data_IF_326565230799
#
_entry.id   IF_326565230799
#
_cell.length_a   1.000
_cell.length_b   1.000
_cell.length_c   1.000
_cell.angle_alpha   90.00
_cell.angle_beta   90.00
_cell.angle_gamma   90.00
#
_symmetry.space_group_name_H-M   'P 1'
#
loop_
_entity.id
_entity.type
_entity.pdbx_description
1 polymer ?
#
# COMPACT_ATOMS: atom_id res chain seq x y z
N UNK A 1 49.23 -12.49 -49.73
CA UNK A 1 47.96 -13.29 -48.90
C UNK A 1 47.80 -12.53 -47.96
N UNK A 2 46.31 -11.99 -47.81
CA UNK A 2 45.85 -11.30 -46.94
C UNK A 2 44.82 -12.17 -46.49
N UNK A 3 45.24 -12.87 -45.18
CA UNK A 3 44.36 -13.71 -44.11
C UNK A 3 43.43 -12.80 -43.50
N UNK A 4 42.42 -13.13 -43.69
CA UNK A 4 41.16 -12.31 -43.15
C UNK A 4 40.59 -12.82 -41.79
N UNK A 5 40.92 -11.54 -40.67
CA UNK A 5 40.30 -12.14 -39.58
C UNK A 5 38.88 -12.46 -39.30
N UNK A 6 38.62 -13.66 -39.59
CA UNK A 6 37.12 -13.97 -38.90
C UNK A 6 36.86 -13.04 -37.62
N UNK A 7 35.92 -12.13 -37.48
CA UNK A 7 35.26 -11.73 -36.44
C UNK A 7 33.99 -12.69 -36.17
N UNK A 8 34.24 -13.83 -34.96
CA UNK A 8 33.16 -14.50 -34.76
C UNK A 8 32.24 -14.03 -33.51
N UNK A 9 31.32 -13.37 -33.66
CA UNK A 9 30.57 -12.78 -32.37
C UNK A 9 29.85 -14.28 -32.12
N UNK A 10 30.02 -14.20 -30.51
CA UNK A 10 28.77 -14.91 -29.67
C UNK A 10 28.60 -14.24 -28.75
N UNK A 11 27.33 -13.20 -29.38
CA UNK A 11 26.80 -12.24 -28.74
C UNK A 11 25.11 -12.24 -29.30
N UNK A 12 24.30 -13.34 -29.14
CA UNK A 12 22.60 -13.91 -29.21
C UNK A 12 22.13 -12.58 -27.16
N UNK A 13 22.39 -11.54 -27.23
CA UNK A 13 21.83 -10.87 -25.94
C UNK A 13 20.40 -10.59 -26.30
N UNK A 14 19.69 -11.45 -25.75
CA UNK A 14 18.35 -12.01 -25.74
C UNK A 14 17.52 -10.61 -26.00
N UNK A 15 17.28 -9.71 -26.52
CA UNK A 15 16.43 -8.75 -26.43
C UNK A 15 14.71 -9.09 -26.32
N UNK A 16 14.76 -8.66 -25.18
CA UNK A 16 13.67 -9.05 -24.50
C UNK A 16 12.56 -7.49 -25.42
N UNK A 17 11.85 -7.80 -26.41
CA UNK A 17 10.77 -6.82 -27.24
C UNK A 17 10.39 -5.93 -25.44
N UNK A 18 10.23 -4.42 -26.50
CA UNK A 18 10.14 -4.06 -25.40
C UNK A 18 8.53 -4.43 -25.57
N UNK A 19 7.50 -4.56 -26.16
CA UNK A 19 6.52 -4.94 -25.81
C UNK A 19 6.50 -6.56 -24.69
N UNK A 20 7.79 -7.28 -24.84
CA UNK A 20 7.19 -8.19 -24.26
C UNK A 20 7.79 -7.68 -22.36
N UNK A 21 8.94 -6.65 -22.27
CA UNK A 21 8.93 -5.72 -21.18
C UNK A 21 7.34 -5.36 -20.79
N UNK A 22 6.77 -4.76 -21.58
CA UNK A 22 5.61 -3.80 -21.00
C UNK A 22 4.54 -4.92 -20.52
N UNK A 23 4.41 -6.26 -21.69
CA UNK A 23 3.30 -7.19 -20.53
C UNK A 23 3.71 -7.62 -19.17
N UNK A 24 5.60 -7.69 -18.98
CA UNK A 24 5.56 -8.32 -18.20
C UNK A 24 5.35 -7.58 -16.79
N UNK A 25 5.90 -5.97 -17.29
CA UNK A 25 5.31 -5.13 -16.54
C UNK A 25 4.03 -4.61 -15.81
N UNK A 26 2.93 -5.00 -17.35
CA UNK A 26 1.32 -4.82 -16.71
C UNK A 26 1.36 -6.34 -15.52
N UNK A 27 1.49 -7.33 -16.15
CA UNK A 27 1.22 -8.29 -15.69
C UNK A 27 1.77 -8.47 -13.67
N UNK A 28 3.08 -7.53 -13.83
CA UNK A 28 3.61 -7.27 -12.66
C UNK A 28 2.54 -6.19 -11.93
N UNK A 29 1.90 -5.46 -12.91
CA UNK A 29 1.00 -4.36 -11.60
C UNK A 29 -0.18 -5.01 -11.58
N UNK A 30 -0.94 -5.85 -12.29
CA UNK A 30 -2.15 -6.76 -12.26
C UNK A 30 -2.00 -7.53 -10.88
N UNK A 31 -1.03 -8.26 -10.57
CA UNK A 31 -0.55 -9.21 -9.15
C UNK A 31 -0.51 -8.28 -8.30
N UNK A 32 0.40 -7.25 -8.43
CA UNK A 32 0.45 -6.00 -7.11
C UNK A 32 -0.60 -5.57 -6.99
N UNK A 33 -1.62 -5.32 -7.77
CA UNK A 33 -2.96 -5.10 -7.05
C UNK A 33 -4.03 -5.58 -6.57
N UNK A 34 -3.72 -6.83 -6.98
CA UNK A 34 -4.87 -8.42 -6.77
C UNK A 34 -4.03 -8.37 -5.07
N UNK A 35 -2.73 -8.83 -4.79
CA UNK A 35 -2.17 -8.92 -3.45
C UNK A 35 -2.38 -7.74 -2.65
N UNK A 36 -2.50 -6.24 -2.91
CA UNK A 36 -2.86 -5.32 -2.09
C UNK A 36 -4.20 -5.96 -1.79
N UNK A 37 -5.33 -5.83 -2.77
CA UNK A 37 -6.67 -6.27 -2.14
C UNK A 37 -6.39 -7.06 -1.31
N UNK A 38 -5.97 -8.37 -1.55
CA UNK A 38 -5.80 -9.66 -0.69
C UNK A 38 -5.55 -9.16 0.45
N UNK A 39 -4.60 -8.42 0.98
CA UNK A 39 -3.72 -7.99 2.32
C UNK A 39 -4.96 -6.75 3.04
N UNK A 40 -5.37 -5.92 2.34
CA UNK A 40 -6.40 -5.13 2.30
C UNK A 40 -7.61 -6.20 3.15
N UNK A 41 -8.00 -6.64 2.78
CA UNK A 41 -9.05 -7.86 2.78
C UNK A 41 -8.90 -8.44 4.48
N UNK A 42 -7.40 -8.80 4.26
CA UNK A 42 -7.22 -9.67 5.55
C UNK A 42 -6.86 -8.80 6.87
N UNK A 43 -6.55 -7.60 6.36
CA UNK A 43 -6.16 -6.77 7.25
C UNK A 43 -7.58 -6.13 7.99
N UNK A 44 -8.69 -5.83 7.10
CA UNK A 44 -10.34 -5.43 7.68
C UNK A 44 -10.32 -6.45 8.34
N UNK A 45 -10.38 -7.82 8.28
CA UNK A 45 -10.61 -8.86 9.46
C UNK A 45 -10.06 -8.47 10.63
N UNK A 46 -8.52 -8.31 10.22
CA UNK A 46 -8.07 -7.99 12.00
C UNK A 46 -8.88 -6.82 12.80
N UNK A 47 -8.90 -5.75 12.10
CA UNK A 47 -9.31 -4.26 12.61
C UNK A 47 -11.03 -4.40 12.98
N UNK A 48 -11.73 -5.69 12.88
CA UNK A 48 -13.15 -5.54 13.22
C UNK A 48 -13.34 -5.88 14.91
N UNK A 49 -12.36 -5.48 15.90
CA UNK A 49 -12.88 -5.57 17.41
C UNK A 49 -12.55 -4.62 17.91
N UNK A 50 -13.36 -3.79 18.96
CA UNK A 50 -13.69 -3.09 19.73
C UNK A 50 -12.13 -2.96 20.57
N UNK A 51 -11.67 -1.89 20.76
CA UNK A 51 -9.98 -1.43 21.46
C UNK A 51 -9.28 -1.77 20.52
N UNK A 52 -8.99 -2.54 18.92
CA UNK A 52 -8.43 -2.35 18.06
C UNK A 52 -7.59 -1.12 18.06
N UNK A 53 -6.33 -0.63 17.93
CA UNK A 53 -5.86 0.01 17.32
C UNK A 53 -5.49 0.18 16.02
N UNK A 54 -5.85 1.33 15.13
CA UNK A 54 -6.46 1.41 14.18
C UNK A 54 -5.48 2.51 13.46
N UNK A 55 -5.07 2.69 11.93
CA UNK A 55 -4.33 3.76 11.31
C UNK A 55 -5.59 3.97 10.12
N UNK A 56 -5.24 5.14 9.71
CA UNK A 56 -6.16 5.41 8.04
C UNK A 56 -5.08 6.45 7.47
N UNK A 57 -4.74 5.91 6.37
CA UNK A 57 -3.74 7.00 5.58
C UNK A 57 -4.54 8.18 4.53
N UNK A 58 -4.83 9.34 4.94
CA UNK A 58 -5.47 10.02 4.27
C UNK A 58 -4.40 11.19 3.79
N UNK A 59 -4.72 11.27 2.51
CA UNK A 59 -3.51 11.52 1.31
C UNK A 59 -1.67 11.56 1.84
N UNK A 60 -1.70 12.36 3.00
CA UNK A 60 -0.12 12.55 3.47
C UNK A 60 -0.08 12.52 4.77
N UNK A 61 -1.70 12.00 5.57
CA UNK A 61 -1.57 12.38 6.93
C UNK A 61 -2.03 10.88 7.22
N UNK A 62 -1.28 10.48 8.36
CA UNK A 62 -1.74 9.24 8.96
C UNK A 62 -2.64 9.57 10.18
N UNK A 63 -3.91 9.58 10.27
CA UNK A 63 -4.67 9.07 11.11
C UNK A 63 -4.19 7.75 12.27
N UNK A 64 -4.08 7.92 13.74
CA UNK A 64 -4.16 6.84 14.48
C UNK A 64 -5.01 7.04 15.09
N UNK A 65 -5.94 5.98 15.61
CA UNK A 65 -7.29 5.94 16.70
C UNK A 65 -7.19 4.59 17.33
N UNK A 66 -8.50 4.40 17.68
CA UNK A 66 -8.93 3.28 18.55
C UNK A 66 -10.07 2.77 18.34
N UNK A 67 -10.81 1.65 17.83
CA UNK A 67 -11.88 1.27 17.76
C UNK A 67 -12.60 1.18 18.50
N UNK A 68 -13.70 1.90 18.77
CA UNK A 68 -14.83 1.85 20.05
C UNK A 68 -16.02 0.86 19.89
N UNK A 69 -16.78 1.19 18.77
CA UNK A 69 -17.41 0.36 18.64
C UNK A 69 -17.87 -0.25 16.80
N UNK A 70 -18.10 -1.10 16.62
CA UNK A 70 -18.12 -1.94 15.25
C UNK A 70 -19.91 -2.52 15.13
N UNK A 71 -20.40 -1.78 13.63
CA UNK A 71 -21.55 -2.23 13.31
C UNK A 71 -21.42 -2.96 11.82
N UNK A 72 -21.64 -3.78 11.65
CA UNK A 72 -21.85 -4.18 9.93
C UNK A 72 -20.14 -4.24 9.67
N UNK A 73 -20.01 -3.72 8.52
CA UNK A 73 -18.73 -2.72 7.93
C UNK A 73 -18.52 -2.03 8.15
N UNK A 74 -18.57 -0.98 9.66
CA UNK A 74 -18.43 0.07 9.78
C UNK A 74 -17.83 -0.07 11.20
N UNK A 75 -16.73 0.94 11.27
CA UNK A 75 -16.28 1.04 12.54
C UNK A 75 -15.81 2.31 12.98
N UNK A 76 -16.60 2.57 14.33
CA UNK A 76 -16.40 4.06 14.65
C UNK A 76 -15.02 4.16 15.84
N UNK A 77 -14.02 5.08 14.92
CA UNK A 77 -12.77 5.05 15.17
C UNK A 77 -12.93 6.47 16.41
N UNK A 78 -11.83 6.12 17.53
CA UNK A 78 -11.65 7.53 18.28
C UNK A 78 -10.37 8.00 17.74
N UNK A 79 -10.01 8.89 16.94
CA UNK A 79 -8.82 9.20 16.47
C UNK A 79 -8.09 10.18 17.55
N UNK A 80 -6.93 9.60 18.38
CA UNK A 80 -6.25 10.06 18.94
C UNK A 80 -5.14 10.79 18.69
N UNK A 81 -4.41 10.86 17.25
CA UNK A 81 -3.36 11.36 16.83
C UNK A 81 -3.12 11.65 15.21
N UNK A 82 -2.93 12.37 14.67
CA UNK A 82 -2.58 12.75 13.77
C UNK A 82 -1.11 12.87 12.84
N UNK A 83 -0.37 12.48 12.32
CA UNK A 83 1.00 12.65 11.65
C UNK A 83 1.26 12.86 10.20
N UNK A 84 2.32 13.69 9.59
CA UNK A 84 2.54 13.16 8.46
C UNK A 84 3.42 11.83 7.73
N UNK A 85 2.71 11.52 6.90
CA UNK A 85 3.80 10.48 6.00
C UNK A 85 4.58 10.47 5.95
N UNK A 86 5.85 9.96 6.71
CA UNK A 86 7.39 10.40 5.82
C UNK A 86 8.31 11.31 6.96
N UNK A 87 6.95 12.00 7.92
CA UNK A 87 7.66 13.15 9.07
C UNK A 87 7.65 12.66 10.42
N UNK A 88 7.39 11.39 10.80
CA UNK A 88 7.02 11.01 12.16
C UNK A 88 7.50 12.29 13.29
N UNK A 89 6.31 12.62 14.10
CA UNK A 89 6.46 14.17 14.93
C UNK A 89 6.00 14.87 14.47
N UNK A 90 5.66 15.25 13.50
CA UNK A 90 5.21 16.54 12.57
C UNK A 90 3.60 16.70 12.67
N UNK A 91 2.87 17.37 13.19
CA UNK A 91 1.65 16.99 13.61
C UNK A 91 1.34 17.68 12.70
N UNK A 92 -0.20 17.88 11.98
CA UNK A 92 -0.85 18.73 11.17
C UNK A 92 -1.51 19.30 12.03
N UNK A 93 -1.22 21.21 11.80
CA UNK A 93 -1.93 22.08 12.72
C UNK A 93 -3.22 22.21 12.67
N UNK A 94 -4.03 22.31 13.75
CA UNK A 94 -5.56 22.27 14.15
C UNK A 94 -6.19 20.93 14.07
N UNK A 95 -5.44 19.98 14.13
CA UNK A 95 -5.85 18.75 14.67
C UNK A 95 -6.50 18.62 15.55
N UNK A 96 -7.81 17.44 16.09
CA UNK A 96 -8.50 18.17 17.45
C UNK A 96 -8.98 16.18 16.94
N UNK A 97 -9.17 15.74 18.38
CA UNK A 97 -9.59 14.19 18.77
C UNK A 97 -10.85 14.29 18.53
N UNK A 98 -11.73 13.50 17.49
CA UNK A 98 -12.81 13.27 17.32
C UNK A 98 -13.05 11.81 16.51
N UNK A 99 -14.59 11.28 16.71
CA UNK A 99 -14.87 10.50 16.38
C UNK A 99 -15.24 10.39 14.91
N UNK A 100 -15.34 9.92 14.14
CA UNK A 100 -15.96 8.96 12.73
C UNK A 100 -16.15 7.86 12.46
N UNK A 101 -17.01 7.59 11.96
CA UNK A 101 -17.71 5.89 11.57
C UNK A 101 -16.80 6.29 9.89
N UNK A 102 -15.64 5.07 9.54
CA UNK A 102 -15.31 4.48 8.79
C UNK A 102 -15.69 3.33 8.38
N UNK A 103 -15.36 2.89 7.26
CA UNK A 103 -15.50 1.44 7.01
C UNK A 103 -14.11 0.53 7.39
N UNK A 104 -14.33 -0.86 7.63
CA UNK A 104 -13.73 -0.95 8.08
C UNK A 104 -12.14 -1.77 7.10
N UNK A 105 -12.41 -1.52 5.70
CA UNK A 105 -11.68 -1.64 4.90
C UNK A 105 -10.92 -0.66 4.35
N UNK A 106 -11.26 0.84 4.97
CA UNK A 106 -10.52 1.45 4.95
C UNK A 106 -9.44 2.09 5.68
N UNK A 107 -9.59 1.31 6.79
CA UNK A 107 -8.23 1.04 8.30
C UNK A 107 -7.74 0.13 8.02
N UNK A 108 -6.67 0.15 8.79
CA UNK A 108 -5.21 -1.31 9.24
C UNK A 108 -5.00 -1.04 10.33
N UNK A 109 -4.54 -2.12 10.68
CA UNK A 109 -3.90 -2.33 12.11
C UNK A 109 -2.93 -1.70 12.36
N UNK A 110 -2.19 -0.21 13.24
CA UNK A 110 -0.98 0.04 13.51
C UNK A 110 -0.24 -0.73 13.62
N UNK A 111 0.77 -1.01 13.32
CA UNK A 111 2.30 -1.59 14.24
C UNK A 111 2.65 -0.80 14.88
#
# INVERSE_FOLDING_TARGET
MGGQVECNYPADWGYVSIERQNELAKQAREKAVADKQEQQLRDAYKVKHVGARVCQDQKNIRLQGTVEQVNGDKVKVFVERAEFIGAPGLHPGGFQQEYYWVNAWAVYACE
#
